data_IF_056200564510
#
_entry.id   IF_056200564510
#
_cell.length_a   1.000
_cell.length_b   1.000
_cell.length_c   1.000
_cell.angle_alpha   90.00
_cell.angle_beta   90.00
_cell.angle_gamma   90.00
#
_symmetry.space_group_name_H-M   'P 1'
#
loop_
_entity.id
_entity.type
_entity.pdbx_description
1 polymer ?
#
# COMPACT_ATOMS: atom_id res chain seq x y z
N UNK A 1 -0.42 -18.13 4.63
CA UNK A 1 -0.57 -17.96 3.36
C UNK A 1 -1.38 -18.81 2.90
N UNK A 2 -1.96 -20.02 3.11
CA UNK A 2 -3.22 -20.30 2.04
C UNK A 2 -4.58 -20.06 2.58
N UNK A 3 -4.68 -19.06 3.48
CA UNK A 3 -5.74 -18.31 4.09
C UNK A 3 -5.95 -16.80 3.34
N UNK A 4 -4.56 -16.28 3.05
CA UNK A 4 -4.37 -14.75 2.52
C UNK A 4 -4.61 -15.23 0.49
N UNK A 5 -4.35 -16.70 0.61
CA UNK A 5 -4.84 -16.89 -1.50
C UNK A 5 -6.23 -17.05 -1.48
N UNK A 6 -6.95 -17.99 -0.38
CA UNK A 6 -8.11 -18.05 -0.81
C UNK A 6 -9.13 -16.89 -0.24
N UNK A 7 -8.66 -15.91 0.33
CA UNK A 7 -9.49 -14.78 0.97
C UNK A 7 -9.61 -13.54 -0.49
N UNK A 8 -8.58 -13.46 -1.18
CA UNK A 8 -7.73 -12.05 -1.91
C UNK A 8 -8.76 -12.47 -3.61
N UNK A 9 -10.03 -12.45 -4.10
CA UNK A 9 -10.74 -12.73 -5.00
C UNK A 9 -9.63 -12.34 -6.40
N UNK A 10 -8.69 -11.40 -6.04
CA UNK A 10 -7.32 -11.66 -7.20
C UNK A 10 -6.56 -12.59 -7.53
N UNK A 11 -6.49 -13.47 -6.37
CA UNK A 11 -5.42 -14.73 -6.35
C UNK A 11 -6.08 -15.64 -6.41
N UNK A 12 -7.46 -15.97 -6.48
CA UNK A 12 -8.63 -16.57 -6.58
C UNK A 12 -8.58 -16.79 -8.60
N UNK A 13 -8.80 -15.53 -9.19
CA UNK A 13 -8.83 -15.55 -10.73
C UNK A 13 -7.61 -15.77 -11.21
N UNK A 14 -6.00 -15.32 -10.60
CA UNK A 14 -5.03 -16.16 -10.77
C UNK A 14 -5.19 -17.43 -10.86
N UNK A 15 -5.48 -18.23 -10.08
CA UNK A 15 -5.62 -19.44 -9.95
C UNK A 15 -6.61 -19.95 -10.82
N UNK A 16 -7.84 -19.45 -11.29
CA UNK A 16 -8.49 -20.08 -12.32
C UNK A 16 -7.71 -20.10 -13.95
N UNK A 17 -6.99 -19.19 -13.55
CA UNK A 17 -6.15 -19.49 -15.17
C UNK A 17 -4.79 -20.15 -15.15
N UNK A 18 -4.47 -20.39 -13.65
CA UNK A 18 -3.29 -21.18 -13.80
C UNK A 18 -3.47 -22.65 -13.59
N UNK A 19 -4.66 -22.90 -13.19
CA UNK A 19 -5.39 -24.53 -13.51
C UNK A 19 -6.09 -24.59 -15.19
N UNK A 20 -6.52 -23.41 -15.54
CA UNK A 20 -6.80 -23.91 -17.14
C UNK A 20 -5.92 -23.78 -17.95
N UNK A 21 -4.46 -23.36 -17.55
CA UNK A 21 -3.35 -23.49 -18.25
C UNK A 21 -2.51 -24.77 -18.04
N UNK A 22 -2.64 -25.47 -17.15
CA UNK A 22 -2.13 -26.49 -16.44
C UNK A 22 -3.33 -27.78 -17.75
N UNK A 23 -4.57 -27.87 -17.20
CA UNK A 23 -5.37 -28.57 -17.75
C UNK A 23 -5.48 -28.43 -19.22
N UNK A 24 -4.98 -27.30 -20.10
CA UNK A 24 -5.00 -27.58 -21.24
C UNK A 24 -3.36 -27.81 -21.78
N UNK A 25 -2.49 -27.67 -20.70
CA UNK A 25 -1.15 -28.30 -21.58
C UNK A 25 -0.65 -29.52 -21.17
N UNK A 26 -1.71 -30.20 -20.33
CA UNK A 26 -2.17 -31.55 -19.83
C UNK A 26 -2.61 -32.77 -20.63
N UNK A 27 -2.01 -33.81 -21.56
CA UNK A 27 -2.09 -34.25 -22.60
C UNK A 27 -3.41 -35.22 -22.82
N UNK A 28 -3.88 -35.50 -21.32
CA UNK A 28 -5.01 -36.45 -21.72
C UNK A 28 -6.29 -35.45 -21.95
N UNK A 29 -6.32 -34.05 -21.83
CA UNK A 29 -7.46 -33.11 -22.33
C UNK A 29 -7.66 -32.52 -23.33
N UNK A 30 -7.71 -33.06 -24.50
CA UNK A 30 -7.86 -32.27 -26.13
C UNK A 30 -9.10 -31.60 -25.94
N UNK A 31 -8.68 -29.75 -25.40
CA UNK A 31 -9.20 -28.72 -26.40
C UNK A 31 -8.86 -28.03 -27.08
N UNK A 32 -10.52 -27.53 -28.09
CA UNK A 32 -9.94 -26.93 -29.36
C UNK A 32 -9.15 -25.26 -28.80
N UNK A 33 -8.20 -24.94 -29.65
CA UNK A 33 -7.77 -23.56 -29.24
C UNK A 33 -8.94 -22.41 -29.43
N UNK A 34 -9.58 -22.78 -30.05
CA UNK A 34 -11.29 -21.53 -29.88
C UNK A 34 -11.50 -22.13 -28.40
N UNK A 35 -12.15 -23.11 -28.00
CA UNK A 35 -12.52 -23.19 -26.84
C UNK A 35 -11.51 -22.87 -25.87
N UNK A 36 -10.72 -23.12 -25.68
CA UNK A 36 -9.13 -21.89 -24.94
C UNK A 36 -9.65 -20.65 -24.91
N UNK A 37 -9.34 -20.15 -25.92
CA UNK A 37 -9.68 -18.03 -26.22
C UNK A 37 -11.12 -18.00 -25.44
N UNK A 38 -12.44 -18.57 -25.77
CA UNK A 38 -13.51 -18.31 -25.01
C UNK A 38 -13.65 -18.94 -23.47
N UNK A 39 -12.87 -19.57 -23.33
CA UNK A 39 -13.12 -20.14 -21.63
C UNK A 39 -11.98 -18.46 -21.26
N UNK A 40 -11.05 -17.94 -21.07
CA UNK A 40 -10.14 -17.06 -20.53
C UNK A 40 -11.21 -15.83 -20.45
N UNK A 41 -11.70 -15.34 -22.12
CA UNK A 41 -12.29 -14.52 -22.58
C UNK A 41 -13.67 -14.32 -21.17
N UNK A 42 -14.41 -15.28 -21.35
CA UNK A 42 -15.39 -16.02 -20.63
C UNK A 42 -15.11 -15.52 -18.65
N UNK A 43 -13.88 -15.88 -18.56
CA UNK A 43 -13.54 -15.46 -17.25
C UNK A 43 -13.02 -13.94 -17.24
N UNK A 44 -12.27 -13.78 -18.21
CA UNK A 44 -11.95 -12.45 -17.95
C UNK A 44 -13.42 -11.11 -18.14
N UNK A 45 -14.02 -11.98 -18.70
CA UNK A 45 -15.48 -10.96 -19.00
C UNK A 45 -16.14 -11.06 -17.96
N UNK A 46 -15.92 -12.37 -16.80
CA UNK A 46 -17.29 -12.53 -15.80
C UNK A 46 -15.95 -11.45 -14.65
N UNK A 47 -15.00 -10.86 -14.51
CA UNK A 47 -14.06 -10.62 -13.81
C UNK A 47 -14.03 -9.03 -14.15
N UNK A 48 -14.12 -8.73 -15.13
CA UNK A 48 -14.85 -6.95 -15.77
C UNK A 48 -16.34 -7.14 -14.81
N UNK A 49 -17.47 -7.73 -15.13
CA UNK A 49 -18.04 -7.93 -15.01
C UNK A 49 -18.49 -7.80 -12.97
N UNK A 50 -17.92 -8.45 -12.76
CA UNK A 50 -17.66 -8.57 -11.72
C UNK A 50 -16.90 -7.21 -11.28
N UNK A 51 -16.01 -6.50 -10.81
CA UNK A 51 -15.83 -5.75 -10.87
C UNK A 51 -16.17 -4.12 -11.22
N UNK A 52 -17.22 -4.24 -12.19
CA UNK A 52 -17.72 -3.08 -12.51
C UNK A 52 -18.94 -3.33 -11.76
N UNK A 53 -19.57 -4.23 -11.68
CA UNK A 53 -21.10 -4.71 -11.31
C UNK A 53 -21.90 -4.87 -9.86
N UNK A 54 -20.63 -5.43 -9.42
CA UNK A 54 -20.92 -5.67 -7.70
C UNK A 54 -20.11 -4.75 -7.55
N UNK A 55 -20.96 -3.51 -6.97
CA UNK A 55 -20.70 -2.60 -6.03
C UNK A 55 -20.94 -2.41 -4.96
N UNK A 56 -18.92 -3.18 -5.02
CA UNK A 56 -18.25 -2.85 -3.64
C UNK A 56 -17.71 -1.34 -3.25
N UNK A 57 -17.95 -0.29 -2.54
CA UNK A 57 -17.32 0.50 -2.37
C UNK A 57 -15.40 0.57 -2.35
N UNK A 58 -15.20 -0.74 -2.14
CA UNK A 58 -13.58 -1.06 -2.86
C UNK A 58 -13.44 -0.47 -3.80
N UNK A 59 -14.19 -1.41 -5.08
CA UNK A 59 -13.41 -1.30 -6.37
C UNK A 59 -14.00 0.59 -6.63
N UNK A 60 -14.94 0.96 -6.42
CA UNK A 60 -15.07 2.40 -6.67
C UNK A 60 -13.67 3.23 -6.14
N UNK A 61 -13.21 2.94 -4.83
CA UNK A 61 -12.58 3.28 -4.04
C UNK A 61 -11.13 3.21 -4.93
N UNK A 62 -11.25 2.14 -5.70
CA UNK A 62 -9.60 2.01 -6.47
C UNK A 62 -10.17 2.92 -7.86
N UNK A 63 -11.45 3.48 -8.50
CA UNK A 63 -11.24 3.99 -9.65
C UNK A 63 -10.98 5.43 -9.32
N UNK A 64 -10.57 6.02 -8.14
CA UNK A 64 -10.55 7.20 -7.53
C UNK A 64 -8.89 6.99 -7.03
N UNK A 65 -8.23 6.08 -6.82
CA UNK A 65 -7.17 5.75 -6.87
C UNK A 65 -6.56 5.83 -8.49
N UNK A 66 -6.64 4.94 -9.17
CA UNK A 66 -6.14 5.48 -10.58
C UNK A 66 -6.78 6.69 -11.30
N UNK A 67 -7.99 7.69 -10.88
CA UNK A 67 -7.88 9.22 -11.24
C UNK A 67 -6.49 9.62 -10.74
N UNK A 68 -6.26 9.80 -9.63
CA UNK A 68 -5.62 10.64 -9.41
C UNK A 68 -3.97 10.39 -9.36
N UNK A 69 -3.55 8.85 -9.38
CA UNK A 69 -2.72 8.41 -9.97
C UNK A 69 -2.22 8.49 -11.46
N UNK A 70 -3.50 9.12 -12.65
CA UNK A 70 -3.10 9.35 -13.26
C UNK A 70 -2.46 10.58 -13.39
N UNK A 71 -3.34 11.35 -12.75
CA UNK A 71 -2.93 13.13 -12.84
C UNK A 71 -1.15 12.86 -12.49
N UNK A 72 -1.07 12.20 -11.40
CA UNK A 72 0.83 12.17 -10.99
C UNK A 72 1.61 11.36 -12.25
N UNK A 73 1.32 10.92 -12.57
CA UNK A 73 1.88 9.99 -14.05
C UNK A 73 1.66 11.59 -15.04
N UNK A 74 1.01 12.35 -15.03
CA UNK A 74 1.16 13.52 -16.22
C UNK A 74 1.70 14.58 -16.07
N UNK A 75 2.08 14.64 -13.95
CA UNK A 75 3.14 15.55 -14.16
C UNK A 75 4.50 15.20 -14.36
N UNK A 76 4.74 13.80 -14.07
CA UNK A 76 5.93 13.14 -14.22
C UNK A 76 6.19 12.29 -15.56
N UNK A 77 5.76 12.52 -16.28
CA UNK A 77 5.21 11.08 -17.48
C UNK A 77 6.84 10.43 -18.00
N UNK A 78 7.82 10.90 -18.17
CA UNK A 78 8.79 10.24 -18.41
C UNK A 78 9.73 9.14 -17.90
N UNK A 79 9.94 9.91 -16.08
CA UNK A 79 10.64 9.94 -15.09
C UNK A 79 9.95 8.69 -13.97
N UNK A 80 8.90 9.58 -13.69
CA UNK A 80 7.89 8.99 -12.94
C UNK A 80 8.33 9.63 -11.91
N UNK A 81 7.83 9.50 -10.53
CA UNK A 81 8.04 10.09 -9.21
C UNK A 81 9.25 9.24 -8.27
N UNK A 82 9.60 8.33 -9.01
CA UNK A 82 10.73 7.78 -8.11
C UNK A 82 10.38 6.46 -7.64
N UNK A 83 11.31 5.17 -6.88
CA UNK A 83 11.25 4.12 -6.86
C UNK A 83 10.57 4.39 -5.87
N UNK A 84 9.30 3.78 -5.37
CA UNK A 84 8.51 3.39 -3.96
C UNK A 84 8.17 4.69 -3.48
N UNK A 85 8.35 5.57 -4.21
CA UNK A 85 7.43 6.68 -4.18
C UNK A 85 5.79 6.78 -3.89
N UNK A 86 5.37 6.13 -4.30
CA UNK A 86 3.25 5.78 -4.24
C UNK A 86 3.02 6.77 -3.00
N UNK A 87 3.79 5.45 -2.19
CA UNK A 87 3.52 5.58 -0.24
C UNK A 87 3.66 6.98 0.19
N UNK A 88 4.78 8.00 -0.15
CA UNK A 88 4.79 9.12 0.08
C UNK A 88 4.13 10.15 -0.95
N UNK A 89 3.56 10.02 -1.67
CA UNK A 89 3.29 11.02 -2.81
C UNK A 89 1.87 10.87 -3.06
N UNK A 90 1.49 10.04 -2.75
CA UNK A 90 -0.35 9.82 -4.00
C UNK A 90 -0.79 10.38 -2.71
N UNK A 91 -0.82 10.33 -1.23
CA UNK A 91 -2.11 10.99 -0.33
C UNK A 91 -1.61 12.67 -0.52
N UNK A 92 -0.44 12.77 -0.91
CA UNK A 92 -0.53 14.69 -1.05
C UNK A 92 -1.11 14.84 -2.64
N UNK A 93 -1.30 14.15 -3.42
CA UNK A 93 -2.18 14.39 -4.87
C UNK A 93 -3.15 14.02 -4.30
N UNK A 94 -4.08 13.87 -3.69
CA UNK A 94 -5.28 13.40 -3.29
C UNK A 94 -5.84 14.48 -2.45
N UNK A 95 -4.86 15.25 -1.55
CA UNK A 95 -4.95 16.48 -0.78
C UNK A 95 -4.88 17.37 -1.77
N UNK A 96 -4.35 17.51 -2.60
CA UNK A 96 -4.76 18.53 -3.55
C UNK A 96 -5.99 18.95 -4.95
N UNK A 97 -6.14 17.10 -4.91
CA UNK A 97 -7.15 16.91 -5.73
C UNK A 97 -8.73 17.15 -5.02
N UNK A 98 -8.76 17.45 -3.79
CA UNK A 98 -9.82 17.75 -2.77
C UNK A 98 -9.86 19.41 -2.63
N UNK A 99 -8.83 19.86 -2.70
CA UNK A 99 -8.67 21.01 -1.68
C UNK A 99 -8.95 21.87 -3.34
N UNK A 100 -9.25 21.25 -5.13
CA UNK A 100 -9.39 21.92 -5.64
C UNK A 100 -10.68 22.32 -5.87
N UNK A 101 -11.79 21.02 -5.41
CA UNK A 101 -12.96 21.17 -5.40
C UNK A 101 -14.07 20.23 -7.00
N UNK A 102 -12.86 19.83 -7.23
CA UNK A 102 -12.98 18.94 -8.56
C UNK A 102 -13.77 17.77 -8.21
N UNK A 103 -14.70 17.56 -7.39
CA UNK A 103 -14.97 16.14 -6.84
C UNK A 103 -16.49 15.59 -6.82
N UNK A 104 -16.77 14.45 -6.88
CA UNK A 104 -18.26 14.62 -6.51
C UNK A 104 -18.38 13.44 -5.44
N UNK A 105 -19.45 13.76 -4.58
CA UNK A 105 -20.01 13.23 -3.65
C UNK A 105 -19.61 11.43 -3.19
N UNK A 106 -19.54 10.56 -4.14
CA UNK A 106 -18.98 9.73 -4.16
C UNK A 106 -17.68 9.73 -3.82
N UNK A 107 -16.30 10.62 -4.89
CA UNK A 107 -15.42 10.25 -4.84
C UNK A 107 -14.86 10.84 -2.91
N UNK A 108 -15.66 11.94 -2.47
CA UNK A 108 -15.55 12.06 -1.15
C UNK A 108 -15.59 11.28 -0.27
N UNK A 109 -16.97 10.69 -0.34
CA UNK A 109 -17.40 9.72 0.55
C UNK A 109 -16.44 8.28 0.94
N UNK A 110 -15.82 8.03 -0.61
CA UNK A 110 -14.79 7.07 -1.07
C UNK A 110 -13.47 7.40 -0.70
N UNK A 111 -12.83 8.56 -0.83
CA UNK A 111 -11.33 8.41 -0.47
C UNK A 111 -11.10 8.25 1.30
N UNK A 112 -10.00 7.70 1.49
CA UNK A 112 -9.13 7.56 2.33
C UNK A 112 -7.14 7.32 2.55
N UNK A 113 -6.99 6.74 3.27
CA UNK A 113 -5.34 7.02 3.44
C UNK A 113 -5.07 5.60 2.19
N UNK A 114 -4.18 6.09 1.30
CA UNK A 114 -3.59 4.46 0.27
C UNK A 114 -1.92 4.81 0.54
N UNK A 115 -1.53 3.71 0.03
CA UNK A 115 -0.03 3.26 -0.21
C UNK A 115 0.33 2.50 -1.56
N UNK A 116 -0.83 2.02 -2.21
CA UNK A 116 -0.55 1.21 -3.04
C UNK A 116 -1.74 1.33 -3.98
N UNK A 117 -1.54 1.43 -5.57
CA UNK A 117 -2.14 1.53 -6.44
C UNK A 117 -3.12 0.48 -6.89
N UNK A 118 -2.87 -0.81 -6.28
CA UNK A 118 -3.88 -1.73 -6.11
C UNK A 118 -3.90 -2.10 -7.81
N UNK A 119 -2.33 -1.60 -8.48
CA UNK A 119 -2.14 -2.36 -9.18
C UNK A 119 -0.39 -2.62 -9.75
N UNK A 120 -0.12 -3.30 -9.50
CA UNK A 120 1.20 -3.24 -9.47
C UNK A 120 2.37 -3.21 -11.00
N UNK A 121 1.56 -3.15 -11.68
CA UNK A 121 2.28 -2.76 -12.99
C UNK A 121 2.02 -1.06 -13.01
N UNK A 122 0.44 -0.54 -13.34
CA UNK A 122 0.43 0.91 -13.16
C UNK A 122 1.12 1.60 -11.81
N UNK A 123 1.35 1.20 -10.58
CA UNK A 123 2.06 1.51 -9.89
C UNK A 123 3.65 1.78 -10.28
N UNK A 124 4.27 0.88 -11.18
CA UNK A 124 5.19 0.69 -11.70
C UNK A 124 5.54 2.12 -12.57
N UNK A 125 4.51 2.53 -13.61
CA UNK A 125 4.56 3.21 -14.34
C UNK A 125 4.37 4.49 -13.94
N UNK A 126 3.40 4.84 -13.34
CA UNK A 126 3.43 5.93 -11.82
C UNK A 126 4.91 6.43 -11.57
N UNK A 127 5.47 5.46 -10.77
CA UNK A 127 6.80 5.51 -10.11
C UNK A 127 7.88 6.03 -11.26
N UNK A 128 7.96 5.12 -12.16
CA UNK A 128 9.13 5.00 -13.00
C UNK A 128 8.75 5.56 -14.83
N UNK A 129 7.64 6.16 -14.49
CA UNK A 129 7.23 6.75 -15.83
C UNK A 129 7.25 5.50 -17.05
N UNK A 130 7.17 6.55 -18.39
CA UNK A 130 7.04 5.48 -19.90
C UNK A 130 7.82 4.59 -20.00
N UNK A 131 9.09 5.37 -19.13
CA UNK A 131 10.58 4.74 -19.79
C UNK A 131 10.46 3.95 -19.13
N UNK A 132 10.57 3.36 -17.88
CA UNK A 132 10.18 2.40 -16.77
C UNK A 132 8.70 1.36 -17.38
N UNK A 133 7.99 1.37 -17.76
CA UNK A 133 6.67 1.27 -18.53
C UNK A 133 7.48 0.46 -19.74
N UNK A 134 7.83 1.02 -20.94
CA UNK A 134 8.94 0.47 -21.82
C UNK A 134 9.69 -0.76 -21.34
N UNK A 135 11.05 -0.35 -20.55
CA UNK A 135 11.95 -1.28 -20.23
C UNK A 135 10.82 -3.14 -19.34
N UNK A 136 9.84 -2.79 -18.46
CA UNK A 136 8.93 -3.29 -17.76
C UNK A 136 7.24 -4.22 -18.91
N UNK A 137 7.67 -3.88 -20.04
CA UNK A 137 7.01 -4.47 -21.09
C UNK A 137 7.94 -4.89 -21.88
N UNK A 138 9.29 -4.66 -22.25
CA UNK A 138 10.36 -5.43 -22.68
C UNK A 138 10.73 -6.78 -22.25
N UNK A 139 10.77 -6.67 -20.96
CA UNK A 139 10.83 -7.83 -19.77
C UNK A 139 9.75 -8.60 -19.88
N UNK A 140 8.56 -8.33 -19.80
CA UNK A 140 7.25 -9.11 -19.95
C UNK A 140 7.69 -10.00 -21.18
N UNK A 141 7.93 -9.04 -22.12
CA UNK A 141 8.16 -9.99 -23.71
C UNK A 141 9.22 -11.10 -23.52
N UNK A 142 10.08 -10.70 -23.04
CA UNK A 142 11.67 -11.56 -23.10
C UNK A 142 11.74 -12.57 -22.36
N UNK A 143 10.42 -12.68 -21.15
CA UNK A 143 10.14 -13.66 -20.24
C UNK A 143 9.05 -14.91 -20.89
N UNK A 144 7.85 -13.97 -21.84
CA UNK A 144 7.37 -14.77 -22.42
C UNK A 144 7.93 -15.34 -23.28
N UNK A 145 8.89 -15.12 -24.45
CA UNK A 145 9.56 -15.78 -25.76
C UNK A 145 10.42 -16.87 -24.74
N UNK A 146 10.73 -16.41 -23.44
CA UNK A 146 11.98 -17.58 -22.93
C UNK A 146 11.01 -18.44 -22.47
N UNK A 147 9.49 -18.53 -21.50
CA UNK A 147 8.45 -19.28 -21.43
C UNK A 147 8.01 -20.30 -22.48
N UNK A 148 7.95 -19.68 -23.13
CA UNK A 148 7.22 -20.49 -24.70
C UNK A 148 8.36 -21.21 -25.75
N UNK A 149 9.67 -20.97 -25.00
CA UNK A 149 10.95 -21.68 -26.04
C UNK A 149 11.09 -22.46 -25.07
N UNK A 150 11.43 -22.49 -23.58
CA UNK A 150 11.38 -23.64 -23.15
C UNK A 150 10.06 -24.82 -22.99
N UNK A 151 8.82 -24.10 -22.95
CA UNK A 151 7.49 -25.16 -23.05
C UNK A 151 7.54 -26.19 -24.17
N UNK A 152 7.87 -25.28 -25.26
CA UNK A 152 8.26 -25.93 -26.95
C UNK A 152 9.35 -26.99 -26.95
N UNK A 153 10.35 -26.91 -26.18
CA UNK A 153 11.42 -28.06 -26.28
C UNK A 153 11.02 -28.99 -24.98
N UNK A 154 10.47 -28.45 -23.87
CA UNK A 154 10.26 -29.58 -23.07
C UNK A 154 8.71 -30.04 -22.44
N UNK A 155 7.84 -30.08 -23.63
CA UNK A 155 6.48 -30.20 -23.30
C UNK A 155 6.17 -31.61 -22.80
N UNK A 156 6.71 -32.38 -21.87
CA UNK A 156 6.70 -33.34 -21.36
C UNK A 156 6.86 -32.83 -19.77
N UNK A 157 7.24 -32.24 -19.38
CA UNK A 157 8.06 -31.45 -18.20
C UNK A 157 7.14 -31.10 -17.03
N UNK A 158 6.40 -31.58 -16.33
CA UNK A 158 5.49 -31.17 -15.37
C UNK A 158 5.48 -30.07 -14.14
N UNK A 159 7.06 -30.12 -13.87
CA UNK A 159 7.48 -29.25 -12.79
C UNK A 159 7.53 -27.82 -13.86
N UNK A 160 7.90 -27.85 -15.01
CA UNK A 160 8.12 -26.57 -15.94
C UNK A 160 6.64 -26.30 -15.97
N UNK A 161 5.19 -26.41 -15.98
CA UNK A 161 4.10 -25.91 -16.19
C UNK A 161 3.67 -25.49 -15.06
N UNK A 162 3.75 -26.39 -14.33
CA UNK A 162 3.36 -26.25 -12.51
C UNK A 162 4.05 -24.13 -12.58
N UNK A 163 5.10 -24.75 -12.38
CA UNK A 163 6.02 -23.35 -12.43
C UNK A 163 5.19 -21.97 -13.19
N UNK A 164 4.87 -21.87 -14.21
CA UNK A 164 4.59 -21.27 -15.35
C UNK A 164 3.09 -21.09 -14.70
N UNK A 165 2.73 -21.77 -14.39
CA UNK A 165 1.00 -21.79 -13.74
C UNK A 165 1.14 -20.61 -12.51
N UNK A 166 2.09 -21.28 -11.21
CA UNK A 166 2.01 -20.55 -10.48
C UNK A 166 2.24 -19.06 -10.58
N UNK A 167 3.38 -18.54 -11.95
CA UNK A 167 3.74 -17.20 -12.40
C UNK A 167 2.51 -16.33 -12.60
N UNK A 168 1.98 -17.35 -13.79
CA UNK A 168 0.06 -16.82 -14.47
C UNK A 168 -0.58 -16.54 -12.99
N UNK A 169 -0.30 -17.26 -11.94
CA UNK A 169 -1.58 -16.81 -10.69
C UNK A 169 -0.77 -15.34 -10.06
N UNK A 170 0.28 -14.96 -9.65
CA UNK A 170 0.95 -14.30 -9.30
C UNK A 170 0.71 -12.64 -10.18
N UNK A 171 1.37 -12.77 -11.82
CA UNK A 171 1.26 -11.92 -12.44
C UNK A 171 -0.41 -11.51 -13.01
N UNK A 172 -1.23 -12.06 -12.29
CA UNK A 172 -2.44 -11.72 -12.65
C UNK A 172 -3.41 -11.18 -11.58
N UNK A 173 -3.15 -11.73 -10.07
CA UNK A 173 -3.21 -11.21 -8.67
C UNK A 173 -2.67 -9.52 -8.88
N UNK A 174 -1.07 -9.04 -9.46
CA UNK A 174 -0.39 -8.24 -9.72
C UNK A 174 -1.21 -7.33 -10.12
N UNK A 175 -2.23 -8.03 -11.20
CA UNK A 175 -3.00 -6.55 -11.96
C UNK A 175 -4.25 -5.91 -11.37
N UNK A 176 -4.39 -6.28 -9.87
CA UNK A 176 -5.33 -6.42 -9.14
C UNK A 176 -5.41 -6.03 -7.39
N UNK A 177 -4.14 -6.35 -7.28
CA UNK A 177 -3.56 -6.21 -5.90
C UNK A 177 -2.01 -5.71 -5.64
N UNK A 178 -1.65 -5.67 -4.81
CA UNK A 178 -0.32 -5.15 -4.04
C UNK A 178 0.85 -6.53 -4.18
N UNK A 179 0.35 -7.58 -4.90
CA UNK A 179 1.59 -9.01 -4.73
C UNK A 179 2.95 -8.21 -4.95
N UNK A 180 3.83 -7.49 -5.76
CA UNK A 180 5.03 -7.20 -5.98
C UNK A 180 5.59 -6.40 -4.60
N UNK A 181 5.00 -5.88 -3.65
CA UNK A 181 5.14 -5.37 -2.70
C UNK A 181 5.33 -6.07 -1.50
N UNK A 182 5.16 -7.41 -1.99
CA UNK A 182 5.63 -8.44 -0.71
C UNK A 182 6.65 -9.24 -1.06
N UNK A 183 7.97 -9.07 -0.97
CA UNK A 183 9.23 -9.40 -0.94
C UNK A 183 9.14 -11.22 -1.51
N UNK A 184 8.21 -12.17 -0.52
CA UNK A 184 7.88 -13.89 -0.93
C UNK A 184 7.72 -14.04 -2.79
N UNK A 185 7.23 -13.75 -2.82
CA UNK A 185 6.28 -13.17 -4.40
C UNK A 185 8.15 -12.81 -5.17
N UNK A 186 8.23 -11.95 -5.12
CA UNK A 186 9.67 -11.36 -5.56
C UNK A 186 10.84 -12.68 -5.97
N UNK A 187 10.90 -12.89 -4.46
CA UNK A 187 11.88 -14.36 -4.73
C UNK A 187 11.44 -15.17 -5.25
N UNK A 188 10.28 -15.82 -5.10
CA UNK A 188 10.06 -16.67 -5.76
C UNK A 188 9.57 -16.48 -7.76
N UNK A 189 9.91 -15.08 -8.20
CA UNK A 189 9.59 -14.77 -9.47
C UNK A 189 11.15 -15.00 -9.54
N UNK A 190 11.90 -14.32 -9.02
CA UNK A 190 13.60 -14.27 -9.09
C UNK A 190 13.84 -15.90 -9.33
N UNK A 191 13.63 -17.11 -8.67
CA UNK A 191 13.89 -18.81 -8.84
C UNK A 191 13.42 -18.78 -9.72
N UNK A 192 12.43 -18.40 -9.93
CA UNK A 192 11.51 -19.13 -11.30
C UNK A 192 12.11 -19.07 -12.54
N UNK A 193 12.51 -16.98 -13.07
CA UNK A 193 13.26 -16.69 -14.22
C UNK A 193 14.92 -17.79 -13.60
N UNK A 194 15.84 -17.77 -12.56
CA UNK A 194 16.82 -17.75 -12.75
C UNK A 194 16.73 -19.71 -12.85
N UNK A 195 15.69 -20.46 -12.87
CA UNK A 195 15.25 -22.18 -12.95
C UNK A 195 15.21 -21.85 -14.57
N UNK A 196 14.77 -21.02 -15.62
CA UNK A 196 13.98 -21.41 -16.65
C UNK A 196 15.78 -21.19 -17.46
N UNK A 197 16.17 -20.05 -17.44
CA UNK A 197 17.21 -19.07 -17.97
C UNK A 197 18.06 -20.71 -17.87
N UNK A 198 18.58 -21.49 -16.39
CA UNK A 198 19.37 -22.53 -16.34
C UNK A 198 18.91 -23.65 -16.87
N UNK A 199 17.79 -23.81 -17.24
CA UNK A 199 16.78 -25.26 -17.25
C UNK A 199 17.79 -26.38 -17.50
N UNK A 200 18.65 -26.15 -18.84
CA UNK A 200 19.16 -27.37 -19.43
C UNK A 200 20.45 -27.58 -18.59
N UNK A 201 20.82 -27.48 -18.02
CA UNK A 201 22.23 -27.42 -16.82
C UNK A 201 21.55 -28.09 -16.09
N UNK A 202 20.24 -27.37 -14.82
CA UNK A 202 19.56 -28.15 -14.35
C UNK A 202 18.86 -29.77 -14.07
N UNK A 203 18.32 -30.04 -15.42
CA UNK A 203 17.81 -31.12 -15.81
C UNK A 203 19.04 -31.66 -15.75
N UNK A 204 20.32 -31.62 -16.24
CA UNK A 204 21.53 -32.37 -16.36
C UNK A 204 22.19 -32.83 -14.84
N UNK A 205 21.48 -32.19 -13.98
CA UNK A 205 21.88 -32.78 -12.92
C UNK A 205 21.52 -33.73 -12.10
N UNK A 206 22.02 -34.76 -11.52
CA UNK A 206 21.48 -36.11 -10.36
C UNK A 206 20.33 -35.59 -10.24
N UNK A 207 19.59 -36.55 -9.64
CA UNK A 207 17.85 -35.65 -9.10
C UNK A 207 18.52 -35.30 -7.71
N UNK A 208 18.95 -36.13 -6.97
CA UNK A 208 19.08 -35.59 -5.66
C UNK A 208 19.77 -34.01 -5.61
N UNK A 209 20.50 -33.98 -6.07
CA UNK A 209 21.60 -32.88 -6.55
C UNK A 209 20.27 -31.45 -6.87
N UNK A 210 19.87 -31.99 -7.68
CA UNK A 210 18.73 -31.36 -8.22
C UNK A 210 17.37 -30.55 -7.15
N UNK A 211 16.83 -31.62 -6.36
CA UNK A 211 16.19 -31.27 -5.29
C UNK A 211 16.26 -30.49 -4.56
N UNK A 212 18.18 -30.62 -4.00
CA UNK A 212 18.55 -29.38 -3.00
C UNK A 212 18.69 -28.41 -3.56
N UNK A 213 19.76 -27.94 -5.24
CA UNK A 213 19.21 -26.78 -5.54
C UNK A 213 18.10 -26.27 -5.60
N UNK A 214 16.69 -26.56 -5.94
CA UNK A 214 15.19 -25.94 -6.32
C UNK A 214 14.70 -25.53 -4.75
N UNK A 215 15.50 -26.17 -3.58
CA UNK A 215 15.01 -26.04 -2.44
C UNK A 215 15.80 -24.80 -1.81
N UNK A 216 17.10 -25.19 -1.93
CA UNK A 216 18.56 -25.13 -0.96
C UNK A 216 18.76 -23.31 -1.26
N UNK A 217 18.80 -23.08 -2.78
CA UNK A 217 18.62 -21.99 -3.48
C UNK A 217 17.48 -20.58 -2.99
N UNK A 218 16.22 -21.13 -3.00
CA UNK A 218 15.13 -20.21 -2.55
C UNK A 218 15.21 -19.90 -1.33
N UNK A 219 15.86 -20.82 0.19
CA UNK A 219 15.97 -20.94 1.47
C UNK A 219 17.08 -19.55 1.45
N UNK A 220 17.96 -19.74 1.06
CA UNK A 220 19.28 -18.74 1.42
C UNK A 220 19.30 -17.65 0.45
N UNK A 221 18.15 -17.55 -0.80
CA UNK A 221 17.59 -15.88 -0.90
C UNK A 221 17.04 -15.18 -0.02
N UNK A 222 16.05 -16.16 0.66
CA UNK A 222 15.39 -16.07 1.50
C UNK A 222 15.71 -14.88 2.90
N UNK A 223 16.83 -16.22 3.09
CA UNK A 223 17.12 -15.79 4.73
C UNK A 223 18.21 -14.39 4.04
N UNK A 224 18.74 -14.13 2.97
CA UNK A 224 19.53 -13.11 2.43
C UNK A 224 18.49 -12.05 2.83
N UNK A 225 16.97 -11.94 1.97
CA UNK A 225 16.61 -11.31 1.83
C UNK A 225 16.01 -10.74 3.70
N UNK A 226 15.83 -11.37 4.32
CA UNK A 226 15.31 -11.57 5.86
C UNK A 226 16.42 -11.86 6.64
N UNK A 227 17.14 -11.63 6.56
CA UNK A 227 18.53 -11.62 7.40
C UNK A 227 18.80 -10.29 7.85
N UNK A 228 18.40 -8.95 7.64
CA UNK A 228 18.40 -7.82 8.42
C UNK A 228 16.78 -8.07 9.62
N UNK A 229 16.19 -8.63 8.98
CA UNK A 229 15.20 -9.11 9.91
C UNK A 229 15.53 -10.35 11.57
N UNK A 230 15.96 -11.34 10.41
CA UNK A 230 17.11 -12.22 11.24
C UNK A 230 17.14 -11.80 12.69
N UNK A 231 18.29 -11.06 12.04
CA UNK A 231 19.47 -10.45 12.62
C UNK A 231 18.80 -9.46 13.84
N UNK A 232 17.90 -8.71 13.78
CA UNK A 232 17.06 -8.18 14.61
C UNK A 232 16.49 -8.74 15.38
N UNK A 233 15.89 -9.90 15.45
CA UNK A 233 14.58 -10.20 15.54
C UNK A 233 14.21 -10.21 17.44
N UNK A 234 15.69 -10.04 18.33
CA UNK A 234 15.64 -9.34 19.74
C UNK A 234 15.14 -8.05 19.91
N UNK A 235 15.74 -7.55 18.67
CA UNK A 235 15.45 -5.92 18.61
C UNK A 235 13.99 -5.80 18.34
N UNK A 236 13.52 -6.51 17.65
CA UNK A 236 11.75 -6.68 17.32
C UNK A 236 11.52 -7.26 18.76
N UNK A 237 11.47 -8.28 19.22
CA UNK A 237 10.66 -8.88 20.49
C UNK A 237 10.70 -7.49 21.75
N UNK A 238 12.39 -6.61 22.04
CA UNK A 238 11.76 -5.59 22.83
C UNK A 238 11.06 -4.48 22.24
N UNK A 239 11.08 -4.47 21.25
CA UNK A 239 10.11 -3.26 20.60
C UNK A 239 8.67 -3.78 20.85
N UNK A 240 8.23 -5.19 20.39
CA UNK A 240 6.92 -5.67 21.37
C UNK A 240 6.42 -5.95 22.74
N UNK A 241 8.00 -5.85 23.43
CA UNK A 241 7.96 -5.30 25.06
C UNK A 241 7.74 -3.90 24.81
N UNK A 242 8.26 -2.79 24.62
CA UNK A 242 8.37 -1.85 24.92
C UNK A 242 7.04 -0.84 24.52
N UNK A 243 6.16 -1.53 23.43
CA UNK A 243 4.75 -1.78 23.09
C UNK A 243 3.93 -1.78 24.33
N UNK A 244 4.04 -2.78 24.85
CA UNK A 244 2.93 -3.98 25.95
C UNK A 244 3.13 -2.53 27.36
N UNK A 245 4.18 -2.18 27.55
CA UNK A 245 4.78 -1.46 28.92
C UNK A 245 4.12 -0.12 28.96
N UNK A 246 4.29 0.13 27.81
CA UNK A 246 3.26 1.48 27.14
C UNK A 246 1.48 1.75 27.23
N UNK A 247 1.41 0.48 26.53
CA UNK A 247 -0.22 -0.01 26.77
C UNK A 247 -0.43 -0.27 28.34
N UNK A 248 0.20 -0.14 29.00
CA UNK A 248 0.11 -0.95 30.22
C UNK A 248 0.06 0.27 31.43
N UNK A 249 0.91 1.35 30.51
CA UNK A 249 1.07 3.00 31.70
C UNK A 249 2.21 2.37 31.95
N UNK A 250 3.42 1.76 32.15
CA UNK A 250 4.94 1.98 32.08
C UNK A 250 5.53 2.98 31.03
N UNK A 251 4.82 3.90 31.07
CA UNK A 251 5.60 4.73 29.72
C UNK A 251 6.89 5.16 30.00
N UNK A 252 7.72 5.50 30.97
CA UNK A 252 8.86 5.83 31.19
C UNK A 252 10.20 4.59 31.20
N UNK A 253 9.45 3.54 31.51
CA UNK A 253 10.47 1.80 30.92
C UNK A 253 10.51 1.66 29.28
N UNK A 254 9.58 1.93 28.73
CA UNK A 254 8.91 1.61 27.27
C UNK A 254 9.73 2.34 26.77
N UNK A 255 10.13 4.05 26.52
CA UNK A 255 10.83 4.63 26.44
C UNK A 255 11.82 4.69 26.56
N UNK A 256 12.26 3.80 27.26
CA UNK A 256 14.05 3.77 27.86
C UNK A 256 14.43 2.64 26.74
N UNK A 257 13.32 1.63 26.82
CA UNK A 257 13.51 0.53 25.54
C UNK A 257 13.77 1.02 24.10
N UNK A 258 12.71 2.19 23.76
CA UNK A 258 12.55 3.00 22.68
C UNK A 258 13.98 3.49 22.36
N UNK A 259 14.39 4.45 23.33
CA UNK A 259 15.82 4.94 23.04
C UNK A 259 17.09 4.12 22.56
N UNK A 260 17.22 2.83 23.43
CA UNK A 260 17.85 1.61 23.10
C UNK A 260 17.96 1.12 21.98
N UNK A 261 16.90 1.29 21.05
CA UNK A 261 16.14 0.51 20.32
C UNK A 261 16.73 1.39 18.76
N UNK A 262 16.79 3.21 19.12
CA UNK A 262 16.38 4.08 17.99
C UNK A 262 17.85 3.63 17.35
N UNK A 263 19.36 3.39 17.51
CA UNK A 263 20.08 3.17 16.63
C UNK A 263 20.30 2.40 15.63
N UNK A 264 19.53 1.05 15.75
CA UNK A 264 19.36 -0.21 15.00
C UNK A 264 17.64 0.06 14.27
N UNK A 265 16.61 0.58 14.76
CA UNK A 265 15.41 0.44 14.04
C UNK A 265 14.98 1.81 13.63
N UNK A 266 15.88 2.70 13.39
CA UNK A 266 15.24 3.85 13.67
C UNK A 266 15.09 4.81 11.86
N UNK A 267 15.23 3.96 11.06
CA UNK A 267 14.40 3.51 9.57
C UNK A 267 13.40 3.13 9.60
N UNK A 268 13.29 2.08 10.53
CA UNK A 268 11.63 1.69 10.45
C UNK A 268 10.68 2.17 10.77
N UNK A 269 9.30 2.24 9.90
CA UNK A 269 8.28 3.25 10.37
C UNK A 269 7.45 2.59 11.61
N UNK A 270 7.43 0.96 11.24
CA UNK A 270 6.99 -0.40 12.39
C UNK A 270 7.53 0.44 14.22
N UNK A 271 8.66 0.81 14.06
CA UNK A 271 9.38 0.96 15.07
C UNK A 271 8.74 2.77 15.80
N UNK A 272 9.14 3.81 14.53
CA UNK A 272 9.17 4.77 14.70
C UNK A 272 7.83 5.45 15.34
N UNK A 273 6.72 4.99 14.69
CA UNK A 273 5.05 5.62 15.00
C UNK A 273 5.08 5.43 16.61
N UNK A 274 5.49 3.65 17.30
CA UNK A 274 5.27 3.71 18.31
C UNK A 274 5.67 4.68 19.41
N UNK A 275 7.06 4.73 19.03
CA UNK A 275 8.09 5.93 19.69
C UNK A 275 7.73 7.04 19.93
N UNK A 276 7.29 7.51 18.92
CA UNK A 276 6.96 9.08 18.10
C UNK A 276 5.29 9.32 19.46
N UNK A 277 4.78 8.10 19.44
CA UNK A 277 3.27 8.40 20.46
C UNK A 277 3.82 8.42 21.71
N UNK A 278 4.73 7.58 22.22
CA UNK A 278 5.13 7.05 23.55
C UNK A 278 5.35 8.59 23.72
N UNK A 279 6.22 9.35 23.15
CA UNK A 279 6.91 10.62 23.65
C UNK A 279 5.50 11.34 24.07
N UNK A 280 5.44 12.25 25.53
CA UNK A 280 4.63 12.65 25.91
C UNK A 280 5.68 14.11 26.60
N UNK A 281 4.79 15.08 27.44
CA UNK A 281 5.39 16.29 27.83
C UNK A 281 6.23 17.13 26.96
N UNK A 282 5.99 18.58 27.55
CA UNK A 282 6.68 19.47 26.76
C UNK A 282 8.29 19.77 26.44
N UNK A 283 8.65 19.24 27.33
CA UNK A 283 10.60 19.27 26.92
C UNK A 283 10.59 18.25 25.69
N UNK A 284 9.72 16.96 25.01
CA UNK A 284 9.99 15.49 23.86
C UNK A 284 9.47 16.35 23.00
N UNK A 285 8.72 17.50 23.11
CA UNK A 285 7.72 18.39 21.36
C UNK A 285 8.52 18.08 20.31
N UNK A 286 9.78 18.96 20.60
CA UNK A 286 10.85 18.64 19.09
C UNK A 286 11.38 17.24 18.93
N UNK A 287 11.95 16.31 19.58
CA UNK A 287 12.24 15.17 19.45
C UNK A 287 10.88 14.41 18.51
N UNK A 288 9.19 14.67 19.21
CA UNK A 288 8.27 13.61 18.53
C UNK A 288 8.06 14.43 17.30
N UNK A 289 8.43 15.81 16.77
CA UNK A 289 8.36 16.58 15.24
C UNK A 289 9.30 16.16 14.65
N UNK A 290 10.35 15.72 15.04
CA UNK A 290 11.13 15.13 14.41
C UNK A 290 10.90 13.49 13.57
N UNK A 291 10.79 12.82 15.23
CA UNK A 291 10.77 11.49 14.35
C UNK A 291 8.98 11.18 13.21
N UNK A 292 8.09 12.11 13.82
CA UNK A 292 6.93 11.89 12.26
C UNK A 292 7.83 12.35 11.27
N UNK A 293 8.41 14.08 11.30
CA UNK A 293 8.57 14.13 10.03
C UNK A 293 9.85 13.36 9.39
N UNK A 294 10.44 12.06 10.11
CA UNK A 294 11.05 11.07 9.35
C UNK A 294 10.01 10.15 9.28
N UNK A 295 8.95 10.02 9.32
CA UNK A 295 7.74 9.10 8.78
C UNK A 295 7.11 9.38 7.55
N UNK A 296 7.15 11.12 7.39
CA UNK A 296 6.49 11.57 6.54
C UNK A 296 7.69 11.63 5.11
N UNK A 297 8.85 11.45 5.49
CA UNK A 297 9.85 11.31 4.41
C UNK A 297 9.61 10.28 3.82
N UNK A 298 9.02 9.06 3.93
CA UNK A 298 9.01 7.72 3.80
C UNK A 298 7.42 6.98 3.29
N UNK A 299 6.39 7.94 4.32
CA UNK A 299 5.15 7.62 4.13
C UNK A 299 4.24 8.77 4.35
N UNK A 300 2.96 9.09 3.54
CA UNK A 300 2.00 10.09 4.17
C UNK A 300 1.51 9.61 4.33
N UNK A 301 0.69 10.27 5.72
CA UNK A 301 -1.10 9.69 5.98
C UNK A 301 -1.64 11.00 7.20
N UNK A 302 -2.82 10.89 6.93
CA UNK A 302 -3.88 12.30 7.60
C UNK A 302 -3.84 12.50 9.09
N UNK A 303 -3.41 11.26 9.72
CA UNK A 303 -3.14 11.37 11.48
C UNK A 303 -1.85 11.41 11.84
N UNK A 304 -0.59 11.10 10.97
CA UNK A 304 0.21 11.65 10.67
C UNK A 304 0.56 13.14 11.12
N UNK A 305 0.20 13.33 9.57
CA UNK A 305 -0.21 15.34 9.51
C UNK A 305 -0.84 15.52 10.67
N UNK A 306 -1.84 14.93 11.27
CA UNK A 306 -2.81 15.76 12.05
C UNK A 306 -1.96 16.16 13.48
N UNK A 307 -1.24 15.04 13.95
CA UNK A 307 -0.37 14.88 15.22
C UNK A 307 1.03 15.84 14.72
N UNK A 308 1.53 16.22 13.62
CA UNK A 308 2.28 17.35 13.08
C UNK A 308 2.03 18.43 13.25
N UNK A 309 0.94 18.77 13.14
CA UNK A 309 0.00 19.94 12.90
C UNK A 309 -0.69 20.38 14.57
N UNK A 310 -0.82 19.16 15.52
CA UNK A 310 -0.80 19.31 16.92
C UNK A 310 0.50 20.00 17.52
N UNK A 311 1.50 19.25 17.29
CA UNK A 311 2.60 19.52 17.24
C UNK A 311 3.36 21.27 17.58
N UNK A 312 3.02 21.59 15.86
CA UNK A 312 3.54 22.82 15.67
C UNK A 312 2.60 23.85 16.29
N UNK A 313 1.28 23.98 16.53
CA UNK A 313 0.42 24.42 17.26
C UNK A 313 1.06 24.54 18.77
N UNK A 314 1.18 23.83 19.40
CA UNK A 314 2.03 23.37 20.69
C UNK A 314 3.01 24.63 20.72
N UNK A 315 3.87 24.29 20.18
CA UNK A 315 5.21 25.42 19.71
C UNK A 315 5.09 26.52 19.36
N UNK A 316 3.74 26.65 19.09
CA UNK A 316 3.40 28.24 18.70
C UNK A 316 3.66 28.44 17.09
N UNK A 317 3.81 27.91 16.76
CA UNK A 317 4.55 27.49 15.22
C UNK A 317 3.56 27.77 14.14
N UNK A 318 2.26 28.71 14.33
CA UNK A 318 0.91 28.57 13.50
C UNK A 318 0.45 28.28 12.14
N UNK A 319 1.60 29.17 11.38
CA UNK A 319 1.44 28.83 9.67
C UNK A 319 2.13 27.24 9.62
N UNK A 320 2.75 26.40 10.31
CA UNK A 320 3.34 25.69 10.34
C UNK A 320 1.64 24.16 10.64
N UNK A 321 1.49 24.65 11.78
CA UNK A 321 0.24 24.04 11.99
C UNK A 321 -0.83 24.21 11.53
N UNK A 322 -1.51 25.15 10.90
CA UNK A 322 -2.71 25.58 9.80
C UNK A 322 -1.97 24.63 8.55
N UNK A 323 -1.04 24.72 8.32
CA UNK A 323 -0.79 23.71 6.76
C UNK A 323 -1.12 22.71 6.95
N UNK A 324 0.21 21.63 8.16
CA UNK A 324 -0.45 20.60 8.22
C UNK A 324 -1.66 19.96 8.40
N UNK A 325 -2.53 20.33 9.06
CA UNK A 325 -4.41 20.71 9.99
C UNK A 325 -4.78 20.44 8.44
N UNK A 326 -4.79 21.67 7.43
CA UNK A 326 -5.39 21.79 6.15
C UNK A 326 -4.94 20.27 5.36
N UNK A 327 -3.77 19.95 4.87
CA UNK A 327 -3.50 19.13 4.15
C UNK A 327 -4.34 17.27 4.97
N UNK A 328 -3.97 17.46 6.30
CA UNK A 328 -4.78 16.29 7.09
C UNK A 328 -6.01 16.38 6.88
N UNK A 329 -6.78 17.29 6.41
CA UNK A 329 -8.17 17.20 6.26
C UNK A 329 -8.45 16.98 4.87
N UNK A 330 -7.62 17.21 3.99
CA UNK A 330 -8.23 16.98 2.24
C UNK A 330 -7.14 15.86 1.56
N UNK A 331 -6.01 15.17 2.86
CA UNK A 331 -5.99 13.94 1.95
C UNK A 331 -7.25 12.82 2.71
N UNK A 332 -7.92 13.04 3.96
CA UNK A 332 -9.38 12.15 4.03
C UNK A 332 -10.62 13.10 4.22
N UNK A 333 -10.93 13.95 3.22
CA UNK A 333 -12.08 15.05 3.49
C UNK A 333 -13.13 14.78 3.74
N UNK A 334 -13.85 13.44 3.94
CA UNK A 334 -14.79 12.61 4.88
C UNK A 334 -14.77 12.69 5.91
N UNK A 335 -13.13 12.73 6.88
CA UNK A 335 -12.95 12.13 8.42
C UNK A 335 -13.36 13.39 9.06
N UNK A 336 -14.01 13.72 9.97
CA UNK A 336 -14.44 14.55 11.32
C UNK A 336 -13.32 15.24 12.24
N UNK A 337 -12.82 14.07 12.39
CA UNK A 337 -11.43 14.28 13.54
C UNK A 337 -10.82 15.46 13.20
N UNK A 338 -9.84 15.66 11.73
CA UNK A 338 -9.13 16.39 11.52
C UNK A 338 -9.61 17.65 11.17
N UNK A 339 -11.34 18.09 10.93
CA UNK A 339 -11.60 18.81 10.85
C UNK A 339 -12.41 19.66 12.38
N UNK A 340 -12.38 18.50 12.79
CA UNK A 340 -12.69 19.06 14.72
C UNK A 340 -11.25 19.75 15.11
N UNK A 341 -10.11 19.65 14.60
CA UNK A 341 -8.73 19.97 15.20
C UNK A 341 -8.54 21.29 14.84
N UNK A 342 -9.16 21.15 13.37
CA UNK A 342 -8.78 22.40 12.49
C UNK A 342 -9.27 23.70 13.20
N UNK A 343 -10.63 23.51 13.41
CA UNK A 343 -11.66 23.82 13.21
C UNK A 343 -10.99 24.99 15.22
N UNK A 344 -10.81 23.90 16.21
CA UNK A 344 -10.31 24.12 17.63
C UNK A 344 -8.90 24.99 16.73
N UNK A 345 -8.25 24.99 16.24
CA UNK A 345 -7.07 25.61 15.93
C UNK A 345 -7.58 27.07 15.50
N UNK A 346 -8.62 27.24 14.56
CA UNK A 346 -8.92 28.63 14.22
C UNK A 346 -9.84 29.34 15.18
N UNK A 347 -10.29 28.62 16.29
CA UNK A 347 -10.95 29.40 17.64
C UNK A 347 -9.88 29.91 18.61
N UNK A 348 -8.59 28.56 18.96
CA UNK A 348 -7.88 29.36 19.75
C UNK A 348 -6.80 30.12 19.33
N UNK A 349 -6.69 30.89 17.94
CA UNK A 349 -6.19 31.36 17.14
C UNK A 349 -6.77 32.29 16.87
N UNK A 350 -8.13 33.17 17.15
CA UNK A 350 -8.85 34.25 16.87
C UNK A 350 -9.56 33.85 15.91
N UNK A 351 -9.25 33.21 14.67
CA UNK A 351 -9.83 33.42 13.50
C UNK A 351 -11.18 33.03 13.18
N UNK A 352 -11.87 33.65 13.28
CA UNK A 352 -13.28 33.42 13.59
C UNK A 352 -14.12 33.28 12.21
N UNK A 353 -13.68 33.63 11.08
CA UNK A 353 -14.20 33.30 10.10
C UNK A 353 -13.90 32.43 9.44
N UNK A 354 -12.33 31.66 9.91
CA UNK A 354 -12.29 30.59 9.29
C UNK A 354 -12.81 29.63 10.11
N UNK A 355 -13.15 29.63 11.39
CA UNK A 355 -13.64 28.73 12.37
C UNK A 355 -15.38 28.19 11.68
N UNK A 356 -15.34 29.91 11.89
CA UNK A 356 -17.20 29.45 11.39
C UNK A 356 -17.72 28.76 9.77
N UNK A 357 -16.30 29.13 8.78
CA UNK A 357 -16.36 27.82 7.81
C UNK A 357 -16.15 26.94 7.72
N UNK A 358 -15.54 26.44 8.64
CA UNK A 358 -15.39 24.92 9.21
C UNK A 358 -16.25 23.99 9.82
N UNK A 359 -17.22 25.44 10.90
CA UNK A 359 -18.21 25.46 11.59
C UNK A 359 -19.35 24.30 10.50
N UNK A 360 -19.61 25.13 9.55
CA UNK A 360 -20.31 25.05 8.47
C UNK A 360 -20.04 23.12 7.83
N UNK A 361 -19.02 23.53 7.17
CA UNK A 361 -18.61 22.13 6.77
C UNK A 361 -18.90 20.72 8.06
N UNK A 362 -18.51 21.14 9.10
CA UNK A 362 -18.93 19.67 9.69
C UNK A 362 -19.88 19.11 10.26
N UNK A 363 -20.94 20.38 10.05
CA UNK A 363 -22.77 20.41 10.47
C UNK A 363 -22.38 19.76 9.15
N UNK A 364 -22.73 20.11 7.68
CA UNK A 364 -23.43 19.82 6.44
C UNK A 364 -22.60 18.50 5.94
N UNK A 365 -21.93 18.65 6.27
CA UNK A 365 -20.88 17.39 5.45
C UNK A 365 -21.57 16.11 5.69
N UNK A 366 -21.60 14.94 4.38
CA UNK A 366 -22.31 13.74 4.44
C UNK A 366 -21.21 12.61 5.18
N UNK A 367 -22.16 11.76 6.13
CA UNK A 367 -21.45 10.77 6.91
C UNK A 367 -21.28 9.64 6.50
N UNK A 368 -19.91 9.05 6.27
CA UNK A 368 -19.61 7.68 5.51
C UNK A 368 -20.00 6.54 6.29
N UNK A 369 -19.50 6.80 7.94
CA UNK A 369 -20.02 5.42 8.61
C UNK A 369 -20.73 6.48 9.82
N UNK A 370 -21.84 6.37 10.43
CA UNK A 370 -22.25 7.01 11.51
C UNK A 370 -21.96 6.32 12.86
N UNK A 371 -21.32 7.37 13.80
CA UNK A 371 -20.99 6.69 15.11
C UNK A 371 -20.74 8.08 16.20
N UNK A 372 -21.37 7.45 17.59
CA UNK A 372 -21.30 8.61 18.53
C UNK A 372 -20.28 9.97 18.39
N UNK A 373 -18.86 9.27 17.98
CA UNK A 373 -18.04 9.91 18.15
C UNK A 373 -18.26 11.46 17.24
N UNK A 374 -18.81 11.15 15.61
CA UNK A 374 -19.73 11.94 14.85
C UNK A 374 -20.60 12.70 15.33
N UNK A 375 -21.40 12.42 16.36
CA UNK A 375 -22.17 13.33 17.01
C UNK A 375 -22.05 13.93 18.09
N UNK A 376 -20.76 13.70 19.15
CA UNK A 376 -20.45 14.50 19.72
C UNK A 376 -19.52 15.85 19.44
N UNK A 377 -18.90 15.40 18.44
CA UNK A 377 -18.14 15.93 17.12
C UNK A 377 -19.24 17.69 16.75
N UNK A 378 -20.24 16.77 16.33
CA UNK A 378 -21.27 17.78 15.46
C UNK A 378 -21.83 18.37 16.54
N UNK A 379 -21.87 18.12 17.99
CA UNK A 379 -23.07 18.77 19.16
C UNK A 379 -22.12 19.90 19.99
N UNK A 380 -20.29 20.03 20.02
CA UNK A 380 -19.53 20.38 20.87
C UNK A 380 -19.16 21.64 19.53
N UNK A 381 -18.97 21.33 18.29
CA UNK A 381 -19.05 22.54 17.14
C UNK A 381 -20.66 23.14 17.50
N UNK A 382 -21.23 22.95 17.68
CA UNK A 382 -22.99 23.45 17.55
C UNK A 382 -23.02 24.23 18.68
N UNK A 383 -22.56 23.94 19.65
CA UNK A 383 -22.73 24.84 20.88
C UNK A 383 -21.77 25.84 21.71
N UNK A 384 -20.48 25.55 20.70
CA UNK A 384 -19.90 26.65 21.03
C UNK A 384 -19.64 27.78 20.42
N UNK A 385 -19.98 28.75 20.46
CA UNK A 385 -20.43 30.30 20.20
C UNK A 385 -19.17 30.75 19.77
N UNK A 386 -19.67 31.15 18.85
CA UNK A 386 -18.60 32.05 17.56
C UNK A 386 -19.04 34.11 18.07
N UNK A 387 -18.08 34.15 18.83
CA UNK A 387 -18.63 35.70 19.16
C UNK A 387 -17.76 36.23 17.75
N UNK A 388 -18.39 37.00 17.04
CA UNK A 388 -17.89 37.61 15.36
C UNK A 388 -17.59 39.50 16.65
N UNK A 389 -16.43 39.36 16.63
CA UNK A 389 -16.21 41.00 16.48
C UNK A 389 -15.37 41.71 15.12
#
# INVERSE_FOLDING_TARGET
MFSLLMLNRSFAVGAIVGILFLLFNYQKVRISKRTMVLSILAVIGIIVFLSVYVESDSSLGRLLIYKISFKMFLENPFTGIGWGAFQKEYNLHQALFFKLGDYTQKEFLLADNTFYAFNDYWQFVVEMGIIGGLCLLISLLLLIVLIRTRLKNNANDPFLKLLVAIALVISIAALFTHVFERKPFQIFLLCMLAYMILYDRVKGLRPQIRLCALTAIPIVLALVVYFNVIRNIGNYQKLEQAKLLVGTGYVTEGISIFKELYPVLGNDIGFLKPYSEALSGTNMQKRKLLLFQKILKQYTDNSTLLKVGLLYQEMGMDRQAENALLQSVYIVPNRFVQKEALYNFYIKNKQYKHAAYWRKVILTMPVKVPSERIETIKQTVKNQTIINN
#
